data_IF_467058515412
#
_entry.id   IF_467058515412
#
_cell.length_a   1.000
_cell.length_b   1.000
_cell.length_c   1.000
_cell.angle_alpha   90.00
_cell.angle_beta   90.00
_cell.angle_gamma   90.00
#
_symmetry.space_group_name_H-M   'P 1'
#
loop_
_entity.id
_entity.type
_entity.pdbx_description
1 polymer ?
#
# COMPACT_ATOMS: atom_id res chain seq x y z
N UNK A 1 -11.46 47.27 38.32
CA UNK A 1 -11.76 45.83 38.43
C UNK A 1 -11.75 45.25 37.24
N UNK A 2 -10.96 44.22 37.09
CA UNK A 2 -10.48 44.00 35.52
C UNK A 2 -11.27 42.56 35.39
N UNK A 3 -12.11 42.37 34.35
CA UNK A 3 -12.85 41.45 33.97
C UNK A 3 -11.64 40.22 33.48
N UNK A 4 -11.90 38.76 33.84
CA UNK A 4 -11.49 38.09 33.82
C UNK A 4 -12.52 36.93 32.61
N UNK A 5 -12.20 36.60 31.41
CA UNK A 5 -13.24 35.80 30.06
C UNK A 5 -12.36 34.44 30.55
N UNK A 6 -13.34 33.69 30.74
CA UNK A 6 -12.55 32.35 30.82
C UNK A 6 -12.82 32.02 29.25
N UNK A 7 -11.84 31.84 28.47
CA UNK A 7 -11.74 31.18 27.06
C UNK A 7 -11.84 29.49 27.57
N UNK A 8 -12.81 28.73 27.25
CA UNK A 8 -12.03 27.48 27.19
C UNK A 8 -11.82 27.05 25.90
N UNK A 9 -10.87 26.77 25.42
CA UNK A 9 -10.34 26.26 24.59
C UNK A 9 -10.46 24.78 24.50
N UNK A 10 -11.29 24.21 24.00
CA UNK A 10 -11.28 22.69 23.37
C UNK A 10 -10.63 22.35 22.94
N UNK A 11 -9.47 22.11 23.04
CA UNK A 11 -7.94 21.31 22.04
C UNK A 11 -8.98 20.35 21.55
N UNK A 12 -9.32 20.06 19.94
CA UNK A 12 -9.36 18.98 18.98
C UNK A 12 -7.81 18.36 19.43
N UNK A 13 -7.87 17.78 19.83
CA UNK A 13 -6.51 16.70 19.65
C UNK A 13 -6.89 15.52 18.03
N UNK A 14 -6.47 15.46 17.05
CA UNK A 14 -6.75 15.02 16.05
C UNK A 14 -5.89 13.63 16.53
N UNK A 15 -6.86 12.38 16.79
CA UNK A 15 -6.59 11.13 16.93
C UNK A 15 -5.90 10.57 16.22
N UNK A 16 -4.39 10.58 15.74
CA UNK A 16 -3.74 9.89 14.97
C UNK A 16 -4.16 8.36 15.36
N UNK A 17 -5.00 8.16 14.65
CA UNK A 17 -5.25 6.59 14.13
C UNK A 17 -3.95 5.71 13.80
N UNK A 18 -3.20 5.66 14.50
CA UNK A 18 -1.78 4.68 13.76
C UNK A 18 -2.40 3.55 13.38
N UNK A 19 -2.90 3.75 12.05
CA UNK A 19 -2.71 2.60 10.99
C UNK A 19 -1.47 2.24 10.78
N UNK A 20 -0.87 0.75 10.72
CA UNK A 20 -0.02 0.76 10.27
C UNK A 20 0.19 0.74 8.47
N UNK A 21 0.32 1.91 8.02
CA UNK A 21 -0.36 2.48 6.65
C UNK A 21 0.99 1.90 5.87
N UNK A 22 0.76 0.46 4.85
CA UNK A 22 1.77 0.54 4.30
C UNK A 22 2.19 1.04 3.53
N UNK A 23 3.46 1.68 4.05
CA UNK A 23 4.25 3.01 2.39
C UNK A 23 4.23 2.41 0.94
N UNK A 24 3.81 3.37 0.37
CA UNK A 24 3.80 2.88 -1.51
C UNK A 24 4.97 3.70 -2.09
N UNK A 25 5.95 3.01 -2.70
CA UNK A 25 6.55 3.27 -3.33
C UNK A 25 6.80 2.91 -5.00
N UNK A 26 6.41 3.55 -5.73
CA UNK A 26 6.11 3.34 -7.79
C UNK A 26 7.54 3.44 -8.01
N UNK A 27 8.53 3.65 -7.25
CA UNK A 27 9.82 3.78 -8.05
C UNK A 27 9.81 4.74 -9.27
N UNK A 28 9.14 5.75 -9.44
CA UNK A 28 8.99 6.70 -10.59
C UNK A 28 8.30 5.56 -12.09
N UNK A 29 7.76 4.68 -11.34
CA UNK A 29 6.69 4.44 -12.79
C UNK A 29 5.34 4.69 -12.77
N UNK A 30 4.99 5.29 -13.68
CA UNK A 30 3.44 5.63 -14.40
C UNK A 30 2.73 4.99 -13.49
N UNK A 31 2.58 5.00 -12.37
CA UNK A 31 1.66 3.83 -11.72
C UNK A 31 1.64 4.34 -10.54
N UNK A 32 -0.25 5.06 -10.19
CA UNK A 32 -0.50 5.31 -9.02
C UNK A 32 -1.35 3.73 -8.20
N UNK A 33 -0.82 3.60 -6.86
CA UNK A 33 -1.23 2.52 -6.77
C UNK A 33 -1.91 2.61 -5.73
N UNK A 34 -3.44 2.02 -4.80
CA UNK A 34 -3.95 2.80 -3.74
C UNK A 34 -4.33 1.22 -3.12
N UNK A 35 -3.60 1.17 -1.91
CA UNK A 35 -4.47 -0.23 -0.63
C UNK A 35 -5.48 0.40 -0.63
N UNK A 36 -6.55 -0.69 -1.00
CA UNK A 36 -7.68 -0.82 -0.62
C UNK A 36 -7.75 -0.99 0.76
N UNK A 37 -7.07 -1.95 0.91
CA UNK A 37 -7.10 -3.50 2.33
C UNK A 37 -6.02 -4.03 2.04
N UNK A 38 -5.73 -4.10 3.41
CA UNK A 38 -4.85 -5.40 4.09
C UNK A 38 -5.37 -6.01 5.30
N UNK A 39 -5.24 -7.47 4.76
CA UNK A 39 -5.32 -8.59 5.38
C UNK A 39 -4.13 -9.10 5.89
N UNK A 40 -4.15 -9.87 7.42
CA UNK A 40 -3.14 -10.14 7.64
C UNK A 40 -3.92 -11.70 8.93
N UNK A 41 -3.09 -12.55 8.28
CA UNK A 41 -3.68 -14.55 8.43
C UNK A 41 -3.08 -14.49 9.44
N UNK A 42 -3.89 -15.58 10.11
CA UNK A 42 -3.11 -16.36 11.55
C UNK A 42 -1.59 -16.67 11.97
N UNK A 43 -1.29 -16.84 10.46
CA UNK A 43 0.26 -17.16 10.48
C UNK A 43 0.95 -15.83 9.40
N UNK A 44 1.01 -14.93 10.09
CA UNK A 44 1.45 -13.68 9.70
C UNK A 44 1.22 -13.61 7.77
N UNK A 45 0.61 -14.39 7.06
CA UNK A 45 -0.17 -14.51 5.68
C UNK A 45 -0.51 -12.73 5.43
N UNK A 46 0.40 -11.92 4.15
CA UNK A 46 -0.18 -10.67 4.42
C UNK A 46 -1.31 -11.01 2.93
N UNK A 47 -2.37 -10.10 2.53
CA UNK A 47 -2.89 -10.10 1.28
C UNK A 47 -3.59 -8.44 1.46
N UNK A 48 -3.01 -8.28 0.09
CA UNK A 48 -2.59 -6.71 -0.12
C UNK A 48 -4.32 -6.88 -1.49
N UNK A 49 -5.12 -5.43 -0.82
CA UNK A 49 -5.94 -5.67 -2.11
C UNK A 49 -5.68 -3.85 -2.69
N UNK A 50 -5.05 -4.30 -4.21
CA UNK A 50 -4.43 -2.89 -4.42
C UNK A 50 -5.51 -2.86 -5.19
N UNK A 51 -5.70 -1.27 -5.79
CA UNK A 51 -5.56 -0.78 -7.41
C UNK A 51 -4.64 0.07 -7.84
N UNK A 52 -4.81 -0.69 -9.30
CA UNK A 52 -3.04 -0.01 -9.94
C UNK A 52 -3.88 0.94 -11.20
N UNK A 53 -3.47 1.75 -10.96
CA UNK A 53 -3.81 2.81 -11.95
C UNK A 53 -2.76 3.26 -12.79
N UNK A 54 -2.66 3.67 -14.14
CA UNK A 54 -2.01 3.50 -14.79
C UNK A 54 -2.16 5.48 -15.28
N UNK A 55 -0.89 6.51 -14.63
CA UNK A 55 -1.22 8.23 -14.86
C UNK A 55 -0.07 8.56 -15.90
N UNK A 56 0.36 7.52 -16.46
CA UNK A 56 1.58 7.59 -17.34
C UNK A 56 1.10 8.06 -18.98
N UNK A 57 1.63 8.40 -19.99
CA UNK A 57 1.20 8.66 -21.12
C UNK A 57 1.23 6.98 -22.23
N UNK A 58 1.80 6.31 -21.66
CA UNK A 58 1.91 4.97 -22.42
C UNK A 58 1.55 3.61 -21.65
N UNK A 59 1.26 2.72 -22.64
CA UNK A 59 0.85 1.62 -21.78
C UNK A 59 1.50 1.10 -20.84
N UNK A 60 1.48 0.36 -19.52
CA UNK A 60 2.22 -0.18 -18.63
C UNK A 60 1.81 -1.48 -18.68
N UNK A 61 3.09 -2.44 -18.63
CA UNK A 61 3.06 -3.67 -18.49
C UNK A 61 2.91 -4.28 -17.46
N UNK A 62 2.05 -5.16 -16.60
CA UNK A 62 1.67 -5.37 -15.71
C UNK A 62 1.92 -6.87 -15.77
N UNK A 63 3.56 -7.50 -14.59
CA UNK A 63 3.55 -8.73 -15.34
C UNK A 63 3.43 -9.57 -13.57
N UNK A 64 1.88 -9.59 -13.43
CA UNK A 64 1.76 -10.17 -12.33
C UNK A 64 2.74 -10.16 -10.78
N UNK A 65 2.40 -10.96 -10.05
CA UNK A 65 3.52 -11.13 -8.71
C UNK A 65 5.13 -10.86 -9.25
N UNK A 66 5.38 -10.59 -10.57
CA UNK A 66 6.77 -10.23 -11.14
C UNK A 66 7.01 -8.53 -10.68
N UNK A 67 5.78 -7.69 -10.69
CA UNK A 67 5.66 -6.32 -10.90
C UNK A 67 5.88 -6.34 -9.52
N UNK A 68 5.75 -6.62 -8.29
CA UNK A 68 5.76 -6.28 -7.35
C UNK A 68 5.99 -7.20 -6.32
N UNK A 69 6.89 -6.05 -5.38
CA UNK A 69 7.37 -6.97 -3.74
C UNK A 69 7.18 -6.10 -2.49
N UNK A 70 7.27 -6.30 -1.32
CA UNK A 70 7.35 -5.52 -0.25
C UNK A 70 8.65 -5.25 0.51
N UNK A 71 8.73 -4.45 1.12
CA UNK A 71 10.51 -4.06 1.92
C UNK A 71 9.79 -4.37 3.41
N UNK A 72 10.37 -4.82 4.53
CA UNK A 72 10.39 -4.53 5.90
C UNK A 72 11.15 -3.18 6.39
N UNK A 73 11.31 -2.59 7.25
CA UNK A 73 12.29 -2.28 8.07
C UNK A 73 13.76 -2.25 8.02
N UNK A 74 14.00 -3.66 7.53
CA UNK A 74 15.61 -4.33 7.82
C UNK A 74 15.63 -4.24 6.52
N UNK A 75 15.03 -3.87 5.15
CA UNK A 75 15.37 -4.05 3.99
C UNK A 75 15.11 -5.16 3.29
N UNK A 76 15.15 -6.07 3.97
CA UNK A 76 14.18 -7.46 3.39
C UNK A 76 12.96 -7.20 2.31
N UNK A 77 13.64 -8.10 1.06
CA UNK A 77 12.28 -7.83 0.16
C UNK A 77 11.79 -9.97 -0.07
N UNK A 78 10.09 -9.23 0.14
CA UNK A 78 9.32 -10.24 -0.45
C UNK A 78 8.19 -9.98 -1.59
N UNK A 79 8.39 -11.12 -2.63
CA UNK A 79 7.59 -11.07 -3.65
C UNK A 79 6.24 -12.14 -3.00
N UNK A 80 5.43 -11.59 -3.55
CA UNK A 80 4.00 -12.03 -3.60
C UNK A 80 4.32 -13.76 -3.90
N UNK A 81 3.54 -14.76 -3.17
CA UNK A 81 3.78 -15.70 -3.62
C UNK A 81 2.41 -16.20 -4.90
N UNK A 82 1.51 -15.11 -5.19
CA UNK A 82 0.54 -14.91 -6.17
C UNK A 82 -0.37 -13.75 -6.17
N UNK A 83 -0.56 -13.41 -7.59
CA UNK A 83 -1.69 -12.30 -7.54
C UNK A 83 -2.40 -13.06 -8.41
N UNK A 84 -3.59 -12.54 -8.31
CA UNK A 84 -4.95 -12.94 -9.08
C UNK A 84 -5.34 -12.37 -10.62
N UNK A 85 -4.60 -11.22 -10.75
CA UNK A 85 -4.18 -10.89 -12.23
C UNK A 85 -3.49 -11.28 -13.09
N UNK A 86 -3.49 -12.08 -13.82
CA UNK A 86 -3.00 -12.92 -15.10
C UNK A 86 -1.91 -11.34 -15.66
N UNK A 87 -0.61 -11.31 -16.08
CA UNK A 87 0.21 -10.52 -16.62
C UNK A 87 -1.08 -9.98 -17.95
N UNK A 88 -0.92 -8.49 -17.82
CA UNK A 88 -1.64 -7.96 -18.71
C UNK A 88 -1.24 -5.98 -18.61
N UNK A 89 -2.11 -5.65 -20.10
CA UNK A 89 -1.15 -4.20 -20.54
C UNK A 89 -2.72 -3.42 -19.81
N UNK A 90 -1.51 -2.20 -19.23
CA UNK A 90 -2.81 -0.81 -18.61
C UNK A 90 -2.68 0.24 -19.19
N UNK A 91 -3.93 0.22 -20.21
CA UNK A 91 -3.59 1.36 -21.23
C UNK A 91 -3.48 2.90 -20.23
N UNK A 92 -3.29 4.22 -21.08
CA UNK A 92 -3.22 5.47 -19.87
C UNK A 92 -4.40 5.78 -19.47
N UNK A 93 -4.08 5.77 -18.69
CA UNK A 93 -5.25 6.32 -17.56
C UNK A 93 -6.43 4.90 -16.98
N UNK A 94 -6.17 4.02 -17.65
CA UNK A 94 -6.67 2.70 -17.27
C UNK A 94 -6.39 2.29 -15.87
N UNK A 95 -7.11 1.54 -15.57
CA UNK A 95 -6.80 0.88 -13.71
C UNK A 95 -7.31 -0.88 -13.98
N UNK A 96 -6.91 -1.53 -12.70
CA UNK A 96 -7.00 -2.60 -12.59
C UNK A 96 -7.19 -2.89 -11.04
N UNK A 97 -8.37 -3.57 -10.60
CA UNK A 97 -7.90 -4.43 -9.39
C UNK A 97 -7.21 -5.75 -9.19
N UNK A 98 -6.86 -5.75 -7.98
CA UNK A 98 -5.44 -6.72 -8.17
C UNK A 98 -5.53 -7.32 -6.55
N UNK A 99 -5.29 -8.72 -6.17
CA UNK A 99 -5.29 -9.06 -4.61
C UNK A 99 -4.03 -9.84 -5.19
N UNK A 100 -2.93 -9.54 -4.06
CA UNK A 100 -1.24 -9.84 -3.78
C UNK A 100 -1.40 -10.93 -2.46
N UNK A 101 -0.91 -12.07 -2.79
CA UNK A 101 -0.71 -12.71 -1.23
C UNK A 101 0.68 -13.36 -1.52
N UNK A 102 0.52 -13.12 0.12
CA UNK A 102 2.33 -13.28 0.30
C UNK A 102 2.40 -14.57 1.72
N UNK A 103 3.94 -15.04 1.43
CA UNK A 103 3.95 -16.05 2.53
C UNK A 103 3.07 -15.47 3.81
N UNK A 104 3.39 -16.56 5.00
CA UNK A 104 3.30 -16.78 5.44
C UNK A 104 5.26 -16.37 6.37
N UNK A 105 5.48 -15.37 6.91
CA UNK A 105 6.72 -15.19 7.49
C UNK A 105 6.75 -14.82 9.45
N UNK A 106 7.25 -15.56 9.74
CA UNK A 106 6.66 -15.18 11.17
C UNK A 106 7.54 -13.57 11.39
N UNK A 107 8.78 -13.44 11.29
CA UNK A 107 9.93 -12.66 11.77
C UNK A 107 9.41 -11.12 10.44
N UNK A 108 8.84 -11.56 9.58
CA UNK A 108 8.38 -10.48 8.48
C UNK A 108 7.31 -9.28 8.62
N UNK A 109 7.63 -7.82 8.65
CA UNK A 109 6.40 -7.36 8.46
C UNK A 109 6.61 -6.35 7.50
N UNK A 110 5.87 -6.44 6.27
CA UNK A 110 5.94 -5.26 5.13
C UNK A 110 5.84 -3.96 5.83
N UNK A 111 6.86 -2.93 5.28
CA UNK A 111 6.92 -1.66 5.76
C UNK A 111 6.08 -0.55 4.36
N UNK A 112 6.93 -1.21 3.18
CA UNK A 112 6.86 -0.39 2.19
C UNK A 112 6.57 -1.47 1.07
N UNK A 113 4.93 -1.36 0.36
CA UNK A 113 5.46 -1.50 -1.01
C UNK A 113 5.85 -1.06 -2.16
N UNK A 114 6.70 -2.29 -2.67
CA UNK A 114 6.90 -1.47 -4.36
C UNK A 114 7.00 -2.04 -5.89
N UNK A 115 7.06 -1.27 -6.69
CA UNK A 115 6.90 -2.15 -7.85
C UNK A 115 7.89 -2.20 -8.61
N UNK A 116 8.51 -3.24 -9.36
CA UNK A 116 9.77 -3.60 -10.09
C UNK A 116 9.83 -2.77 -11.69
#
# INVERSE_FOLDING_TARGET
>A
MKALKLFALLALLPAMVWACELEVDTAGKPLKIEVNNMRHGTHNELTLFLTLKNEGKAVYAFNGAESLYVVDEQGRREKPASVDAAPQSIAPGGAIAIRAHYTPSPDYTAATLKVD
#
